data_IF_308602301425
#
_entry.id   IF_308602301425
#
_cell.length_a   1.000
_cell.length_b   1.000
_cell.length_c   1.000
_cell.angle_alpha   90.00
_cell.angle_beta   90.00
_cell.angle_gamma   90.00
#
_symmetry.space_group_name_H-M   'P 1'
#
loop_
_entity.id
_entity.type
_entity.pdbx_description
1 polymer ?
#
# COMPACT_ATOMS: atom_id res chain seq x y z
N UNK A 1 0.46 29.62 -7.28
CA UNK A 1 1.01 28.70 -7.50
C UNK A 1 0.77 27.67 -5.36
N UNK A 2 0.34 26.43 -5.81
CA UNK A 2 0.00 25.82 -4.18
C UNK A 2 1.48 25.18 -4.14
N UNK A 3 1.57 24.78 -2.75
CA UNK A 3 2.66 24.14 -2.88
C UNK A 3 2.43 23.07 -1.72
N UNK A 4 2.80 21.23 -2.44
CA UNK A 4 2.86 20.71 -1.33
C UNK A 4 4.28 20.41 -0.86
N UNK A 5 4.92 20.16 0.28
CA UNK A 5 5.72 20.62 1.29
C UNK A 5 6.27 19.15 2.00
N UNK A 6 7.17 18.69 2.49
CA UNK A 6 7.52 18.01 4.11
C UNK A 6 8.92 18.80 4.30
N UNK A 7 8.75 19.11 5.26
CA UNK A 7 9.82 19.38 6.63
C UNK A 7 10.19 18.31 7.84
N UNK A 8 11.35 18.39 7.73
CA UNK A 8 11.88 17.43 8.74
C UNK A 8 12.82 18.67 10.16
N UNK A 9 12.27 18.00 11.48
CA UNK A 9 13.00 18.79 12.46
C UNK A 9 14.24 18.09 13.04
N UNK A 10 15.19 19.01 13.10
CA UNK A 10 16.47 18.82 12.69
C UNK A 10 16.85 17.81 13.99
N UNK A 11 16.35 18.05 15.14
CA UNK A 11 17.01 17.45 16.70
C UNK A 11 15.72 16.27 16.75
N UNK A 12 14.49 16.18 16.36
CA UNK A 12 14.17 14.94 16.69
C UNK A 12 13.63 13.75 15.21
N UNK A 13 14.08 14.37 13.95
CA UNK A 13 13.83 13.96 12.39
C UNK A 13 12.23 13.52 12.19
N UNK A 14 11.86 14.42 13.20
CA UNK A 14 9.86 14.11 13.04
C UNK A 14 9.82 15.13 11.55
N UNK A 15 8.80 14.41 10.81
CA UNK A 15 8.25 14.97 9.75
C UNK A 15 7.00 15.64 9.82
N UNK A 16 6.89 16.38 9.01
CA UNK A 16 5.70 17.73 8.61
C UNK A 16 5.20 17.59 7.58
N UNK A 17 3.96 17.04 6.87
CA UNK A 17 3.67 17.40 5.39
C UNK A 17 2.48 18.15 5.54
N UNK A 18 2.50 19.15 4.50
CA UNK A 18 1.65 20.17 4.40
C UNK A 18 1.41 21.08 2.89
N UNK A 19 0.23 22.05 3.06
CA UNK A 19 0.26 22.32 1.79
C UNK A 19 0.23 24.52 2.30
N UNK A 20 0.73 24.62 1.24
CA UNK A 20 0.63 26.27 1.44
C UNK A 20 0.36 26.89 0.11
N UNK A 21 0.27 28.50 0.20
CA UNK A 21 0.15 29.58 -1.13
C UNK A 21 1.62 30.35 -0.85
N UNK A 22 1.85 30.02 0.18
CA UNK A 22 3.58 30.62 0.55
C UNK A 22 4.52 29.42 0.96
N UNK A 23 5.43 29.14 0.84
CA UNK A 23 6.36 28.12 1.17
C UNK A 23 7.02 28.88 2.14
N UNK A 24 7.96 30.13 2.14
CA UNK A 24 8.62 30.36 2.43
C UNK A 24 8.56 31.50 4.00
N UNK A 25 7.35 31.87 4.18
CA UNK A 25 6.61 32.35 5.20
C UNK A 25 5.97 31.05 6.41
N UNK A 26 5.65 30.03 5.52
CA UNK A 26 4.85 28.93 6.53
C UNK A 26 6.01 28.44 6.88
N UNK A 27 7.57 28.30 6.51
CA UNK A 27 8.45 27.51 6.97
C UNK A 27 9.14 28.35 7.92
N UNK A 28 8.86 29.76 7.83
CA UNK A 28 9.39 30.81 9.04
C UNK A 28 7.96 30.75 10.00
N UNK A 29 6.90 30.45 9.96
CA UNK A 29 6.02 30.50 11.15
C UNK A 29 6.07 29.19 11.73
N UNK A 30 6.53 27.77 11.34
CA UNK A 30 6.78 26.74 12.04
C UNK A 30 8.34 27.08 12.60
N UNK A 31 9.07 27.48 11.72
CA UNK A 31 10.43 27.90 12.97
C UNK A 31 10.19 28.93 14.26
N UNK A 32 9.15 29.83 13.53
CA UNK A 32 8.82 30.70 15.12
C UNK A 32 7.85 30.28 16.16
N UNK A 33 7.41 28.78 15.90
CA UNK A 33 6.61 28.08 16.93
C UNK A 33 5.03 28.40 16.81
N UNK A 34 4.43 29.00 15.44
CA UNK A 34 3.39 29.87 15.23
C UNK A 34 1.89 28.41 14.76
N UNK A 35 2.59 27.03 14.62
CA UNK A 35 2.00 26.01 14.14
C UNK A 35 1.83 25.10 15.63
N UNK A 36 0.54 24.99 16.14
CA UNK A 36 0.28 24.34 17.04
C UNK A 36 1.20 22.46 17.14
N UNK A 37 1.05 22.10 15.53
CA UNK A 37 1.33 20.61 15.55
C UNK A 37 2.95 20.48 15.64
N UNK A 38 3.84 22.00 15.25
CA UNK A 38 5.02 21.84 15.49
C UNK A 38 5.62 22.78 16.23
N UNK A 39 5.09 23.21 16.78
CA UNK A 39 4.96 24.21 18.24
C UNK A 39 6.16 23.78 19.31
N UNK A 40 6.48 22.36 19.76
CA UNK A 40 7.64 21.50 20.07
C UNK A 40 8.59 21.15 19.04
N UNK A 41 9.49 21.74 19.36
CA UNK A 41 10.68 21.79 18.37
C UNK A 41 11.96 22.53 18.58
N UNK A 42 13.19 22.25 18.14
CA UNK A 42 13.96 23.34 17.11
C UNK A 42 13.44 23.79 15.60
N UNK A 43 14.59 23.59 15.24
CA UNK A 43 14.79 24.32 13.88
C UNK A 43 13.95 23.05 12.81
N UNK A 44 13.56 23.36 11.61
CA UNK A 44 12.79 22.88 10.78
C UNK A 44 13.10 23.20 8.98
N UNK A 45 13.74 21.84 8.88
CA UNK A 45 14.56 22.34 7.33
C UNK A 45 13.84 21.52 6.43
N UNK A 46 13.48 22.44 5.21
CA UNK A 46 12.57 21.54 3.65
C UNK A 46 13.11 20.91 3.30
N UNK A 47 12.56 19.39 3.08
CA UNK A 47 13.34 18.23 2.04
C UNK A 47 12.69 17.92 1.33
N UNK A 48 11.73 18.40 0.91
CA UNK A 48 10.80 18.38 -0.69
C UNK A 48 9.78 19.45 -0.64
N UNK A 49 9.66 19.55 -1.63
CA UNK A 49 8.62 20.57 -2.01
C UNK A 49 7.93 20.03 -3.91
N UNK A 50 6.87 20.32 -4.06
CA UNK A 50 6.46 20.66 -5.46
C UNK A 50 5.20 20.97 -5.59
N UNK A 51 4.73 21.43 -6.80
CA UNK A 51 4.05 22.77 -7.10
C UNK A 51 2.95 22.60 -8.20
N UNK A 52 1.54 22.67 -7.89
CA UNK A 52 0.80 22.62 -8.31
C UNK A 52 -0.18 24.29 -8.64
N UNK A 53 -0.98 24.17 -10.27
CA UNK A 53 -1.54 25.41 -10.42
C UNK A 53 -3.03 25.24 -9.66
N UNK A 54 -3.38 24.26 -9.49
CA UNK A 54 -5.18 23.74 -8.46
C UNK A 54 -5.02 23.84 -7.07
N UNK A 55 -5.93 24.05 -6.75
CA UNK A 55 -5.65 23.96 -5.46
C UNK A 55 -6.14 22.45 -4.96
N UNK A 56 -7.31 21.94 -5.26
CA UNK A 56 -7.62 20.50 -5.03
C UNK A 56 -6.67 19.13 -5.63
N UNK A 57 -6.12 19.74 -6.62
CA UNK A 57 -4.44 18.34 -6.72
C UNK A 57 -3.46 18.83 -6.01
N UNK A 58 -3.39 19.75 -5.30
CA UNK A 58 -2.55 20.06 -4.23
C UNK A 58 -2.86 19.35 -2.71
N UNK A 59 -4.23 19.92 -2.43
CA UNK A 59 -4.61 18.70 -1.19
C UNK A 59 -4.90 17.33 -1.55
N UNK A 60 -5.54 16.95 -2.61
CA UNK A 60 -4.86 15.73 -3.33
C UNK A 60 -4.21 14.98 -3.10
N UNK A 61 -3.31 15.57 -3.12
CA UNK A 61 -1.06 14.99 -3.13
C UNK A 61 -0.79 15.43 -1.73
N UNK A 62 -1.37 15.93 -1.07
CA UNK A 62 -0.95 16.26 0.42
C UNK A 62 -1.97 15.36 0.84
N UNK A 63 -2.90 14.82 0.69
CA UNK A 63 -3.36 13.85 1.60
C UNK A 63 -2.84 12.79 1.14
N UNK A 64 -2.81 12.35 -0.19
CA UNK A 64 -1.41 11.20 -0.56
C UNK A 64 -0.21 10.71 -0.02
N UNK A 65 0.23 11.97 0.27
CA UNK A 65 2.02 11.82 1.07
C UNK A 65 1.70 11.83 2.72
N UNK A 66 0.24 11.45 3.06
CA UNK A 66 -0.01 11.35 4.42
C UNK A 66 -0.45 10.35 5.09
N UNK A 67 -0.89 9.62 3.49
CA UNK A 67 -0.58 8.01 3.34
C UNK A 67 0.43 7.51 3.72
N UNK A 68 0.14 6.10 4.33
CA UNK A 68 1.21 5.12 4.00
C UNK A 68 2.33 4.54 2.96
N UNK A 69 1.63 4.74 2.06
CA UNK A 69 1.66 4.28 0.44
C UNK A 69 2.09 5.58 0.18
N UNK A 70 1.95 6.60 0.14
CA UNK A 70 2.71 7.75 -0.64
C UNK A 70 3.39 8.54 0.91
N UNK A 71 3.73 8.15 1.72
CA UNK A 71 4.79 8.29 2.00
C UNK A 71 5.99 7.40 2.11
N UNK A 72 5.81 6.11 1.96
CA UNK A 72 6.87 4.93 1.27
C UNK A 72 7.37 5.03 -0.17
N UNK A 73 6.39 6.12 -1.31
CA UNK A 73 6.52 6.37 -2.37
C UNK A 73 7.97 8.06 -2.10
N UNK A 74 7.48 8.65 -0.79
CA UNK A 74 8.35 10.11 -1.01
C UNK A 74 9.90 9.59 -0.46
N UNK A 75 9.44 8.51 0.52
CA UNK A 75 10.82 7.91 1.11
C UNK A 75 12.30 7.36 -0.28
N UNK A 76 11.31 7.01 -0.88
CA UNK A 76 12.19 6.37 -2.40
C UNK A 76 12.68 7.76 -3.01
N UNK A 77 11.78 8.42 -3.35
CA UNK A 77 12.47 9.72 -4.04
C UNK A 77 13.77 10.64 -3.15
N UNK A 78 13.68 10.75 -1.99
CA UNK A 78 14.55 10.78 -1.19
C UNK A 78 15.19 10.17 -0.30
N UNK A 79 15.99 8.93 -1.40
CA UNK A 79 16.46 7.98 -0.84
C UNK A 79 17.70 8.49 -0.12
N UNK A 80 18.44 9.11 -0.84
CA UNK A 80 20.02 9.42 -0.31
C UNK A 80 19.75 10.76 0.44
N UNK A 81 18.99 11.17 0.83
CA UNK A 81 18.70 12.33 1.86
C UNK A 81 18.30 11.78 3.23
N UNK A 82 17.38 10.52 3.26
CA UNK A 82 17.28 9.96 3.93
C UNK A 82 18.20 8.51 4.33
N UNK A 83 19.13 8.62 3.65
CA UNK A 83 20.15 7.45 3.74
C UNK A 83 20.21 6.38 3.95
N UNK A 84 18.95 5.90 2.73
CA UNK A 84 17.91 4.38 2.21
C UNK A 84 19.01 3.74 1.67
N UNK A 85 19.89 4.50 0.42
CA UNK A 85 20.57 3.52 -0.41
C UNK A 85 22.17 4.11 -0.28
N UNK A 86 23.20 2.98 -0.62
CA UNK A 86 24.73 3.70 -0.48
C UNK A 86 24.83 5.17 -1.39
N UNK A 87 26.03 5.58 -1.23
CA UNK A 87 26.45 6.94 -1.76
C UNK A 87 26.13 7.29 -2.85
N UNK A 88 26.78 5.93 -3.64
CA UNK A 88 27.04 5.67 -5.13
C UNK A 88 25.55 5.88 -6.16
N UNK A 89 25.21 5.29 -5.49
CA UNK A 89 23.65 4.26 -6.19
C UNK A 89 22.66 5.60 -6.64
N UNK A 90 23.17 6.09 -8.12
CA UNK A 90 21.54 6.52 -9.04
C UNK A 90 20.12 6.18 -9.07
N UNK A 91 19.36 5.94 -8.28
CA UNK A 91 18.29 5.34 -8.30
C UNK A 91 17.27 6.57 -9.52
N UNK A 92 16.77 5.84 -10.40
CA UNK A 92 15.86 7.00 -11.88
C UNK A 92 14.63 6.62 -11.06
N UNK A 93 13.94 7.50 -11.11
CA UNK A 93 12.33 7.93 -10.46
C UNK A 93 11.81 7.31 -11.47
N UNK A 94 11.07 6.20 -11.11
CA UNK A 94 10.08 5.31 -12.77
C UNK A 94 8.73 6.37 -12.54
N UNK A 95 8.02 6.45 -13.77
CA UNK A 95 6.69 6.71 -14.33
C UNK A 95 6.02 5.82 -13.47
N UNK A 96 5.10 5.82 -12.12
CA UNK A 96 4.79 4.76 -11.35
C UNK A 96 3.25 4.29 -11.31
N UNK A 97 2.71 3.67 -12.41
CA UNK A 97 1.16 3.43 -12.75
C UNK A 97 1.24 2.63 -11.43
N UNK A 98 -0.05 3.02 -10.13
CA UNK A 98 -0.33 2.34 -9.54
C UNK A 98 -0.63 0.72 -9.54
N UNK A 99 0.36 -0.25 -8.79
CA UNK A 99 -0.24 -1.48 -9.25
C UNK A 99 -0.73 -2.04 -7.64
N UNK A 100 -2.00 -2.77 -8.30
CA UNK A 100 -2.32 -3.66 -7.06
C UNK A 100 -1.89 -4.99 -7.08
N UNK A 101 -2.06 -5.64 -5.98
CA UNK A 101 -1.74 -7.48 -6.12
C UNK A 101 -2.63 -8.26 -4.84
N UNK A 102 -3.26 -9.12 -5.18
CA UNK A 102 -4.16 -9.99 -5.20
C UNK A 102 -3.76 -11.29 -4.94
N UNK A 103 -4.24 -12.00 -4.14
CA UNK A 103 -3.94 -13.69 -3.96
C UNK A 103 -5.20 -14.56 -3.98
N UNK A 104 -5.51 -15.21 -4.70
CA UNK A 104 -6.18 -16.75 -4.43
C UNK A 104 -5.33 -17.81 -3.89
N UNK A 105 -5.90 -17.96 -2.41
CA UNK A 105 -5.59 -18.75 -2.15
C UNK A 105 -6.55 -19.79 -1.75
N UNK A 106 -6.66 -21.34 -2.27
CA UNK A 106 -7.35 -21.98 -2.20
C UNK A 106 -6.88 -23.22 -0.93
N UNK A 107 -7.99 -23.75 -0.26
CA UNK A 107 -7.77 -24.93 0.47
C UNK A 107 -8.34 -26.57 -0.17
N UNK A 108 -8.05 -27.51 0.68
CA UNK A 108 -8.49 -28.77 -0.15
C UNK A 108 -10.05 -28.77 -0.53
N UNK A 109 -10.55 -28.30 0.32
CA UNK A 109 -12.44 -28.51 0.00
C UNK A 109 -12.58 -27.54 -0.94
N UNK A 110 -11.66 -26.89 -1.59
CA UNK A 110 -12.15 -25.83 -2.34
C UNK A 110 -12.46 -24.43 -2.81
N UNK A 111 -12.50 -24.08 -0.78
CA UNK A 111 -13.20 -23.06 -0.23
C UNK A 111 -11.49 -21.52 -0.10
N UNK A 112 -11.84 -20.30 -0.74
CA UNK A 112 -10.76 -19.76 -1.08
C UNK A 112 -10.90 -18.85 0.49
N UNK A 113 -9.50 -18.37 0.84
CA UNK A 113 -9.01 -17.46 1.50
C UNK A 113 -9.65 -16.01 1.61
N UNK A 114 -10.34 -15.36 2.53
CA UNK A 114 -10.64 -14.20 2.15
C UNK A 114 -10.62 -14.01 3.26
N UNK A 115 -10.90 -12.66 3.28
CA UNK A 115 -10.92 -10.97 4.42
C UNK A 115 -12.24 -10.42 4.40
N UNK A 116 -12.35 -9.98 5.61
CA UNK A 116 -13.58 -9.15 5.92
C UNK A 116 -13.04 -7.40 6.32
N UNK A 117 -13.21 -6.42 5.18
CA UNK A 117 -12.50 -5.38 5.59
C UNK A 117 -13.36 -4.94 6.27
N UNK A 118 -12.31 -4.02 7.41
CA UNK A 118 -13.06 -3.42 8.49
C UNK A 118 -13.80 -1.86 8.15
N UNK A 119 -13.95 -1.58 6.69
CA UNK A 119 -13.95 -0.19 6.22
C UNK A 119 -15.33 -0.06 6.12
N UNK A 120 -15.80 -0.96 5.20
CA UNK A 120 -17.22 -1.11 4.84
C UNK A 120 -17.27 -2.66 4.48
N UNK A 121 -16.79 -3.61 5.42
CA UNK A 121 -17.46 -4.75 5.82
C UNK A 121 -17.60 -5.97 4.95
N UNK A 122 -17.34 -5.35 3.41
CA UNK A 122 -17.12 -6.46 2.65
C UNK A 122 -16.06 -7.36 2.59
N UNK A 123 -15.93 -8.39 1.92
CA UNK A 123 -15.30 -9.61 1.41
C UNK A 123 -14.41 -9.43 0.46
N UNK A 124 -13.06 -9.65 0.52
CA UNK A 124 -12.27 -9.57 -0.49
C UNK A 124 -10.54 -10.56 -0.27
N UNK A 125 -10.41 -11.09 -1.67
CA UNK A 125 -8.82 -11.37 -1.60
C UNK A 125 -8.18 -10.52 -0.95
N UNK A 126 -7.11 -11.28 -0.20
CA UNK A 126 -6.30 -10.62 0.28
C UNK A 126 -5.17 -10.24 -0.59
N UNK A 127 -4.64 -8.65 0.14
CA UNK A 127 -4.03 -8.37 -0.93
C UNK A 127 -3.67 -6.36 -0.88
N UNK A 128 -2.79 -6.07 -1.45
CA UNK A 128 -2.82 -4.17 -1.64
C UNK A 128 -1.68 -3.69 -2.46
N UNK A 129 -1.24 -2.29 -1.89
CA UNK A 129 -0.53 -1.74 -3.15
C UNK A 129 1.20 -2.47 -3.53
N UNK A 130 1.38 -2.86 -4.64
CA UNK A 130 2.93 -2.76 -4.47
C UNK A 130 3.42 -1.25 -4.23
N UNK A 131 4.66 -1.54 -2.87
CA UNK A 131 5.08 -0.50 -3.09
C UNK A 131 6.67 -0.06 -4.08
N UNK A 132 6.96 0.86 -4.56
CA UNK A 132 8.30 0.77 -5.56
C UNK A 132 9.36 0.56 -5.31
N UNK A 133 9.70 -0.50 -4.38
CA UNK A 133 11.12 -0.94 -3.92
C UNK A 133 10.93 -2.46 -4.02
N UNK A 134 10.05 -3.17 -4.23
CA UNK A 134 9.36 -4.39 -4.21
C UNK A 134 8.55 -4.80 -5.76
N UNK A 135 9.22 -5.77 -5.98
CA UNK A 135 8.37 -6.44 -6.93
C UNK A 135 7.21 -7.02 -6.57
N UNK A 136 6.53 -7.50 -7.66
CA UNK A 136 5.04 -7.45 -7.56
C UNK A 136 4.83 -9.06 -6.65
N UNK A 137 5.90 -9.97 -6.81
CA UNK A 137 5.52 -11.12 -6.00
C UNK A 137 6.42 -10.72 -4.65
N UNK A 138 7.15 -10.07 -4.26
CA UNK A 138 7.41 -9.60 -3.08
C UNK A 138 6.43 -9.05 -2.03
N UNK A 139 5.60 -8.35 -2.96
CA UNK A 139 4.11 -7.53 -2.39
C UNK A 139 3.46 -8.39 -2.14
N UNK A 140 2.67 -9.18 -2.69
CA UNK A 140 2.21 -10.20 -2.70
C UNK A 140 2.15 -11.16 -1.45
N UNK A 141 4.03 -11.44 -1.37
CA UNK A 141 3.95 -12.34 -0.35
C UNK A 141 4.07 -11.60 1.59
N UNK A 142 4.09 -10.10 1.05
CA UNK A 142 4.66 -9.37 2.00
C UNK A 142 2.78 -9.24 2.55
N UNK A 143 1.89 -8.68 1.88
CA UNK A 143 0.44 -8.59 2.15
C UNK A 143 -0.12 -9.60 2.56
N UNK A 144 0.14 -10.44 1.92
CA UNK A 144 -0.67 -12.00 2.88
C UNK A 144 0.11 -12.42 4.23
N UNK A 145 1.25 -12.24 4.13
CA UNK A 145 1.86 -12.08 5.82
C UNK A 145 1.43 -11.40 6.84
N UNK A 146 1.13 -10.27 6.23
CA UNK A 146 0.56 -9.03 6.98
C UNK A 146 -0.96 -9.13 7.54
N UNK A 147 -1.76 -9.45 6.37
CA UNK A 147 -3.37 -9.56 6.65
C UNK A 147 -3.65 -10.88 7.49
N UNK A 148 -2.97 -11.93 6.77
CA UNK A 148 -3.55 -13.24 7.34
C UNK A 148 -2.26 -14.32 8.17
N UNK A 149 -1.27 -13.90 8.69
CA UNK A 149 -0.35 -14.53 9.57
C UNK A 149 0.09 -15.61 8.56
N UNK A 150 0.25 -15.63 6.85
CA UNK A 150 0.22 -17.38 6.36
C UNK A 150 1.71 -16.62 5.46
N UNK A 151 2.46 -17.40 5.07
CA UNK A 151 3.63 -17.13 4.86
C UNK A 151 3.46 -18.06 2.99
N UNK A 152 3.72 -17.73 1.78
CA UNK A 152 2.62 -17.87 1.07
C UNK A 152 4.27 -18.49 -0.04
N UNK A 153 4.15 -19.18 -1.62
CA UNK A 153 4.77 -19.09 -2.14
C UNK A 153 3.92 -18.80 -3.18
N UNK A 154 4.38 -18.14 -4.31
CA UNK A 154 3.76 -17.32 -5.62
C UNK A 154 3.65 -19.02 -6.22
N UNK A 155 3.13 -19.26 -7.05
CA UNK A 155 2.48 -20.60 -8.01
C UNK A 155 2.56 -20.12 -9.21
N UNK A 156 1.85 -18.57 -9.79
CA UNK A 156 1.51 -18.12 -10.83
C UNK A 156 0.89 -16.80 -10.99
N UNK A 157 0.90 -16.27 -11.84
CA UNK A 157 0.44 -14.86 -12.14
C UNK A 157 -1.03 -15.35 -12.89
N UNK A 158 -2.20 -15.48 -12.29
CA UNK A 158 -3.69 -15.65 -13.21
C UNK A 158 -4.23 -15.03 -14.15
N UNK A 159 -4.14 -13.66 -13.63
CA UNK A 159 -4.73 -12.35 -14.66
C UNK A 159 -3.91 -11.06 -13.95
N UNK A 160 -4.56 -9.93 -15.12
CA UNK A 160 -3.93 -8.74 -14.96
C UNK A 160 -5.00 -7.70 -15.85
N UNK A 161 -5.25 -6.70 -14.83
CA UNK A 161 -6.83 -5.93 -15.86
C UNK A 161 -6.04 -4.48 -15.40
N UNK A 162 -6.63 -3.83 -16.07
CA UNK A 162 -6.49 -2.16 -15.73
C UNK A 162 -7.55 -1.56 -15.67
N UNK A 163 -7.38 -0.85 -14.68
CA UNK A 163 -8.74 0.03 -13.86
C UNK A 163 -8.71 1.45 -14.87
N UNK A 164 -9.91 1.79 -14.74
CA UNK A 164 -10.45 3.19 -15.76
C UNK A 164 -9.90 4.22 -15.08
N UNK A 165 -9.35 3.97 -13.36
CA UNK A 165 -8.27 5.04 -12.74
C UNK A 165 -6.67 4.94 -14.06
N UNK A 166 -6.71 3.87 -14.29
CA UNK A 166 -5.01 3.55 -15.48
C UNK A 166 -4.48 2.82 -13.96
N UNK A 167 -4.45 2.10 -13.40
CA UNK A 167 -4.31 1.21 -12.00
C UNK A 167 -3.57 -0.04 -12.95
N UNK A 168 -2.91 -0.73 -12.50
CA UNK A 168 -2.50 -2.13 -13.14
C UNK A 168 -2.97 -3.16 -11.66
N UNK A 169 -4.17 -4.08 -11.69
CA UNK A 169 -3.95 -5.21 -11.00
C UNK A 169 -3.63 -6.51 -11.10
N UNK A 170 -3.14 -7.43 -10.19
CA UNK A 170 -2.27 -8.14 -10.68
C UNK A 170 -3.06 -9.38 -9.87
N UNK A 171 -3.71 -10.80 -10.19
CA UNK A 171 -4.09 -11.76 -9.55
C UNK A 171 -3.29 -13.01 -9.59
N UNK A 172 -2.54 -12.86 -8.55
CA UNK A 172 -2.06 -14.32 -8.15
C UNK A 172 -2.72 -15.59 -7.39
N UNK A 173 -2.07 -16.98 -7.99
CA UNK A 173 -2.48 -17.86 -7.32
C UNK A 173 -1.11 -17.85 -6.50
N UNK A 174 -1.53 -18.52 -4.95
CA UNK A 174 0.00 -18.73 -4.06
C UNK A 174 -1.01 -20.04 -3.75
N UNK A 175 0.63 -20.60 -2.76
CA UNK A 175 0.22 -21.76 -1.78
C UNK A 175 0.86 -21.37 -0.64
N UNK A 176 0.01 -22.04 0.62
CA UNK A 176 0.73 -21.85 1.85
C UNK A 176 1.71 -22.53 2.37
N UNK A 177 2.66 -22.09 2.89
CA UNK A 177 3.82 -22.85 3.21
C UNK A 177 4.00 -22.87 4.55
N UNK A 178 3.26 -21.88 5.62
CA UNK A 178 3.39 -22.25 6.75
C UNK A 178 2.92 -21.06 7.30
N UNK A 179 2.44 -21.07 8.45
CA UNK A 179 1.33 -19.93 9.35
C UNK A 179 0.16 -20.41 9.90
N UNK A 180 -0.38 -19.87 10.72
CA UNK A 180 -1.87 -20.49 11.44
C UNK A 180 -2.70 -18.86 11.24
N UNK A 181 -4.11 -18.72 10.48
CA UNK A 181 -4.59 -17.27 10.06
C UNK A 181 -4.89 -16.78 11.49
N UNK A 182 -4.18 -15.46 10.89
CA UNK A 182 -5.10 -14.33 12.11
C UNK A 182 -4.87 -13.48 11.34
N UNK A 183 -6.12 -12.39 11.45
CA UNK A 183 -6.30 -11.35 10.84
C UNK A 183 -5.47 -9.97 11.35
N UNK A 184 -5.71 -9.30 10.62
CA UNK A 184 -4.84 -7.67 10.99
C UNK A 184 -5.77 -7.00 11.84
N UNK A 185 -5.74 -5.52 12.03
CA UNK A 185 -6.38 -4.80 12.32
C UNK A 185 -6.97 -3.98 11.09
N UNK A 186 -6.80 -4.66 9.68
CA UNK A 186 -7.26 -3.73 8.74
C UNK A 186 -8.63 -4.62 8.25
N UNK A 187 -8.71 -6.10 9.09
CA UNK A 187 -9.66 -7.29 8.67
C UNK A 187 -10.34 -7.71 9.81
N UNK A 188 -12.13 -7.37 9.96
CA UNK A 188 -12.81 -7.84 10.89
C UNK A 188 -12.83 -9.36 11.20
N UNK A 189 -12.04 -10.15 10.39
CA UNK A 189 -12.42 -11.77 9.87
C UNK A 189 -11.31 -11.90 8.35
N UNK A 190 -10.92 -13.31 8.63
CA UNK A 190 -10.04 -13.98 7.61
C UNK A 190 -10.48 -15.07 8.14
N UNK A 191 -10.58 -15.92 7.02
CA UNK A 191 -11.33 -17.51 6.77
C UNK A 191 -11.22 -17.89 5.82
N UNK A 192 -11.39 -19.34 5.09
CA UNK A 192 -11.75 -19.82 4.44
C UNK A 192 -13.63 -19.88 3.66
N UNK A 193 -13.82 -19.44 2.85
CA UNK A 193 -15.30 -19.56 2.50
C UNK A 193 -15.17 -20.21 1.33
N UNK A 194 -16.38 -20.70 0.62
CA UNK A 194 -17.09 -20.86 -0.30
C UNK A 194 -17.08 -19.75 -1.26
N UNK A 195 -17.21 -19.70 -2.40
CA UNK A 195 -17.52 -18.61 -3.43
C UNK A 195 -18.83 -17.87 -3.15
N UNK A 196 -19.87 -19.02 -3.40
CA UNK A 196 -21.33 -19.15 -3.45
C UNK A 196 -21.77 -18.83 -2.03
N UNK A 197 -21.19 -18.88 -0.64
CA UNK A 197 -21.45 -18.59 0.32
C UNK A 197 -21.26 -16.77 1.13
N UNK A 198 -20.56 -16.76 0.34
CA UNK A 198 -20.52 -15.05 0.37
C UNK A 198 -21.79 -14.04 -0.05
N UNK A 199 -22.21 -12.96 0.37
CA UNK A 199 -22.82 -12.44 0.26
C UNK A 199 -23.01 -11.06 -0.21
N UNK A 200 -21.48 -10.48 0.76
CA UNK A 200 -20.83 -9.21 0.42
C UNK A 200 -19.78 -9.26 -0.30
N UNK A 201 -18.90 -8.86 -1.73
CA UNK A 201 -17.88 -8.92 -2.38
C UNK A 201 -17.63 -7.25 -2.57
N UNK A 202 -16.10 -7.50 -2.00
CA UNK A 202 -15.65 -5.46 -2.58
C UNK A 202 -15.37 -5.72 -3.59
N UNK A 203 -15.96 -4.93 -4.95
CA UNK A 203 -15.96 -4.78 -5.75
C UNK A 203 -15.81 -5.90 -6.85
N UNK A 204 -14.93 -6.03 -7.80
CA UNK A 204 -14.61 -7.19 -8.92
C UNK A 204 -14.32 -8.16 -8.28
N UNK A 205 -13.75 -8.83 -7.15
CA UNK A 205 -12.61 -9.63 -6.34
C UNK A 205 -13.89 -10.74 -6.90
N UNK A 206 -15.02 -11.25 -6.53
CA UNK A 206 -15.77 -12.55 -7.04
C UNK A 206 -15.54 -12.59 -7.94
N UNK A 207 -15.61 -11.50 -9.49
CA UNK A 207 -15.22 -12.18 -10.22
C UNK A 207 -13.87 -12.55 -11.20
N UNK A 208 -13.24 -11.69 -10.78
CA UNK A 208 -11.30 -12.39 -10.55
C UNK A 208 -11.12 -13.65 -10.39
N UNK A 209 -11.41 -13.85 -9.05
CA UNK A 209 -11.56 -15.27 -8.51
C UNK A 209 -12.24 -16.48 -9.44
N UNK A 210 -13.50 -15.82 -10.35
CA UNK A 210 -14.14 -16.74 -11.36
C UNK A 210 -13.52 -17.37 -12.15
N UNK A 211 -12.60 -15.84 -12.88
CA UNK A 211 -11.85 -16.49 -13.54
C UNK A 211 -10.84 -17.10 -13.94
N UNK A 212 -10.27 -17.08 -12.92
CA UNK A 212 -8.82 -17.98 -12.23
C UNK A 212 -9.16 -19.21 -11.68
N UNK A 213 -9.46 -19.57 -11.05
CA UNK A 213 -10.30 -20.69 -9.90
C UNK A 213 -9.97 -21.95 -10.71
N UNK A 214 -10.27 -22.17 -11.89
CA UNK A 214 -10.04 -23.50 -12.75
C UNK A 214 -8.38 -23.61 -13.05
N UNK A 215 -7.65 -22.66 -12.74
CA UNK A 215 -6.15 -22.75 -13.08
C UNK A 215 -5.61 -23.11 -11.50
N UNK A 216 -6.34 -23.08 -10.53
CA UNK A 216 -5.97 -23.20 -9.33
C UNK A 216 -5.13 -24.96 -8.88
N UNK A 217 -4.20 -25.22 -8.96
CA UNK A 217 -3.93 -26.60 -8.28
C UNK A 217 -4.36 -27.11 -7.24
N UNK A 218 -5.25 -28.10 -7.21
CA UNK A 218 -6.12 -28.84 -5.70
C UNK A 218 -4.71 -28.97 -4.63
N UNK A 219 -4.73 -27.88 -3.72
CA UNK A 219 -3.94 -27.78 -2.44
C UNK A 219 -2.97 -29.40 -1.85
N UNK A 220 -1.89 -29.94 -2.02
CA UNK A 220 -1.70 -31.28 -1.74
C UNK A 220 -1.25 -31.22 -0.41
N UNK A 221 -1.83 -30.43 0.61
CA UNK A 221 -1.07 -30.40 2.09
C UNK A 221 -2.79 -31.20 2.74
N UNK A 222 -2.51 -32.73 3.07
CA UNK A 222 -2.95 -33.12 3.96
C UNK A 222 -2.81 -32.82 5.31
N UNK A 223 -3.97 -32.07 5.90
CA UNK A 223 -3.94 -32.33 7.25
C UNK A 223 -4.18 -33.07 7.99
N UNK A 224 -3.04 -33.44 8.50
CA UNK A 224 -2.84 -34.29 9.66
C UNK A 224 -3.38 -33.84 10.95
#
# INVERSE_FOLDING_TARGET
>A
MYHVYVIENESTKEKYIGYTTNLKQRLADHNRHKNISTAHGSQWNLIYCETYLHKLDALGREKFLKSGSGWRFLKKQLSHYLNMVGNDELKIGSISVPMGVDAVVQNSEGHILLIKRSDDGTWSMPGGWVDANETPDEAIKREILEETSLKVKVLELADVIVRESGSVHLTYIVDVVSGNIRGSVESTDVRYLPIESVNAWHADHMDRIKRVIGQVPKSRTKTN
#
